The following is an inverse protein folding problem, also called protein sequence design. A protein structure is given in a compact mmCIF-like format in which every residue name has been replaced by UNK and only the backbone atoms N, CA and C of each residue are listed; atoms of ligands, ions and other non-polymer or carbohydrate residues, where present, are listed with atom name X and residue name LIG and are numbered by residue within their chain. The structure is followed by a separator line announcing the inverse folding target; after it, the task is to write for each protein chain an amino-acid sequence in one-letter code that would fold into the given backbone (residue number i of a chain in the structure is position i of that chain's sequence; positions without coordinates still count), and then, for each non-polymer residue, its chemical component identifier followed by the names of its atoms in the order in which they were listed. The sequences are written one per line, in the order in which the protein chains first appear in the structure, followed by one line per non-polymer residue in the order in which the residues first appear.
data_IF_743825916589
#
_entry.id   IF_743825916589
#
_cell.length_a   1.000
_cell.length_b   1.000
_cell.length_c   1.000
_cell.angle_alpha   90.00
_cell.angle_beta   90.00
_cell.angle_gamma   90.00
#
_symmetry.space_group_name_H-M   'P 1'
#
loop_
_entity.id
_entity.type
_entity.pdbx_description
1 polymer ?
#
# COMPACT_ATOMS: atom_id res chain seq x y z
N UNK A 1 28.26 -21.87 3.61
CA UNK A 1 26.98 -21.25 4.63
C UNK A 1 26.31 -20.16 4.11
N UNK A 2 25.34 -19.84 4.31
CA UNK A 2 24.74 -19.06 4.16
C UNK A 2 24.41 -17.60 4.81
N UNK A 3 24.35 -16.77 4.69
CA UNK A 3 24.80 -15.73 5.48
C UNK A 3 23.58 -15.48 6.27
N UNK A 4 23.10 -14.78 7.11
CA UNK A 4 22.33 -14.67 7.81
C UNK A 4 21.10 -13.69 6.78
N UNK A 5 22.09 -12.30 6.76
CA UNK A 5 21.64 -11.41 5.55
C UNK A 5 20.87 -11.99 4.22
N UNK A 6 21.32 -12.88 3.76
CA UNK A 6 21.06 -13.63 2.73
C UNK A 6 19.53 -14.01 2.95
N UNK A 7 19.50 -14.78 3.80
CA UNK A 7 18.03 -15.56 4.46
C UNK A 7 17.24 -14.68 5.02
N UNK A 8 17.42 -13.69 5.19
CA UNK A 8 16.82 -12.45 5.62
C UNK A 8 16.35 -12.03 4.48
N UNK A 9 17.03 -11.22 3.54
CA UNK A 9 16.95 -10.87 2.28
C UNK A 9 16.04 -11.60 1.25
N UNK A 10 16.06 -12.92 1.33
CA UNK A 10 14.96 -13.80 0.74
C UNK A 10 13.48 -13.97 1.64
N UNK A 11 13.47 -14.21 2.96
CA UNK A 11 12.41 -14.06 3.41
C UNK A 11 11.56 -12.62 3.31
N UNK A 12 12.08 -11.51 3.06
CA UNK A 12 11.82 -10.39 2.61
C UNK A 12 11.39 -9.76 1.40
N UNK A 13 11.91 -11.13 0.30
CA UNK A 13 11.49 -10.89 -0.97
C UNK A 13 10.39 -11.58 -0.88
N UNK A 14 9.89 -12.63 -0.39
CA UNK A 14 8.90 -13.72 -0.33
C UNK A 14 7.64 -12.72 0.37
N UNK A 15 7.54 -12.25 1.54
CA UNK A 15 7.17 -11.23 2.10
C UNK A 15 6.78 -9.92 1.17
N UNK A 16 7.89 -9.20 0.70
CA UNK A 16 7.04 -7.94 0.06
C UNK A 16 6.12 -8.72 -1.05
N UNK A 17 6.72 -9.43 -1.86
CA UNK A 17 5.53 -10.27 -2.97
C UNK A 17 4.81 -10.76 -2.86
N UNK A 18 4.28 -11.28 -1.51
CA UNK A 18 2.86 -11.18 -1.16
C UNK A 18 2.24 -10.12 -0.64
N UNK A 19 2.98 -8.51 -0.45
CA UNK A 19 2.28 -7.57 -0.34
C UNK A 19 1.95 -6.96 -1.50
N UNK A 20 2.50 -7.66 -2.88
CA UNK A 20 2.78 -6.42 -3.87
C UNK A 20 1.41 -7.62 -4.83
N UNK A 21 1.18 -8.64 -4.73
CA UNK A 21 -0.21 -9.33 -5.26
C UNK A 21 -1.27 -9.16 -4.19
N UNK A 22 -1.38 -8.66 -2.94
CA UNK A 22 -2.52 -8.48 -2.24
C UNK A 22 -3.58 -7.54 -2.93
N UNK A 23 -3.14 -6.34 -4.11
CA UNK A 23 -4.42 -5.88 -4.75
C UNK A 23 -4.76 -6.83 -6.08
N UNK A 24 -4.74 -8.13 -6.00
CA UNK A 24 -4.75 -9.09 -7.19
C UNK A 24 -6.28 -8.91 -7.93
N UNK A 25 -6.99 -9.35 -5.79
CA UNK A 25 -8.16 -9.57 -6.22
C UNK A 25 -9.26 -8.22 -6.71
N UNK A 26 -8.84 -6.91 -6.43
CA UNK A 26 -9.36 -6.51 -6.45
C UNK A 26 -8.80 -5.76 -8.41
N UNK A 27 -7.73 -5.92 -8.85
CA UNK A 27 -7.89 -5.41 -10.20
C UNK A 27 -8.71 -6.92 -10.91
N UNK A 28 -8.62 -7.76 -10.11
CA UNK A 28 -10.03 -8.83 -10.83
C UNK A 28 -11.42 -8.30 -11.03
N UNK A 29 -11.85 -7.92 -10.20
CA UNK A 29 -13.09 -7.36 -10.14
C UNK A 29 -13.03 -5.96 -11.08
N UNK A 30 -12.23 -4.93 -11.20
CA UNK A 30 -12.10 -4.10 -11.78
C UNK A 30 -11.85 -4.77 -13.38
N UNK A 31 -11.47 -5.65 -13.96
CA UNK A 31 -11.32 -6.30 -15.07
C UNK A 31 -12.59 -7.30 -15.11
N UNK A 32 -13.24 -7.36 -14.52
CA UNK A 32 -14.60 -8.12 -14.48
C UNK A 32 -16.27 -7.15 -15.07
N UNK A 33 -15.95 -6.24 -14.04
CA UNK A 33 -16.81 -5.03 -14.05
C UNK A 33 -16.61 -3.76 -15.39
N UNK A 34 -15.26 -3.69 -16.10
CA UNK A 34 -14.82 -3.36 -16.58
C UNK A 34 -14.99 -1.15 -16.16
N UNK A 35 -14.39 -1.49 -15.50
CA UNK A 35 -14.91 -0.21 -14.56
C UNK A 35 -13.98 0.11 -12.86
N UNK A 36 -13.28 0.83 -13.05
CA UNK A 36 -12.21 1.07 -11.49
C UNK A 36 -13.12 1.41 -10.25
N UNK A 37 -15.07 1.38 -10.79
CA UNK A 37 -15.69 2.19 -9.51
C UNK A 37 -14.70 3.41 -8.71
N UNK A 38 -14.71 3.05 -7.35
CA UNK A 38 -14.03 3.87 -6.90
C UNK A 38 -13.11 3.68 -6.49
N UNK A 39 -12.14 2.96 -6.35
CA UNK A 39 -10.75 2.77 -6.56
C UNK A 39 -10.11 3.80 -7.41
N UNK A 40 -9.00 4.10 -6.38
CA UNK A 40 -7.67 5.41 -6.40
C UNK A 40 -6.39 4.53 -7.53
N UNK A 41 -5.79 5.30 -8.21
CA UNK A 41 -4.91 5.20 -9.52
C UNK A 41 -3.66 5.59 -8.42
N UNK A 42 -3.72 6.46 -7.59
CA UNK A 42 -2.47 7.03 -6.77
C UNK A 42 -1.80 6.08 -6.46
N UNK A 43 -2.57 4.98 -5.65
CA UNK A 43 -1.63 4.98 -4.28
C UNK A 43 -0.58 3.77 -5.68
N UNK A 44 -0.79 3.13 -6.92
CA UNK A 44 -0.59 1.79 -7.48
C UNK A 44 1.04 2.72 -8.28
N UNK A 45 0.72 3.81 -8.92
CA UNK A 45 1.42 5.17 -9.24
C UNK A 45 2.61 5.33 -8.34
N UNK A 46 2.65 5.97 -7.23
CA UNK A 46 3.24 6.55 -6.15
C UNK A 46 4.30 4.98 -5.88
N UNK A 47 3.75 3.48 -5.86
CA UNK A 47 4.42 2.30 -5.16
C UNK A 47 5.35 1.77 -6.80
N UNK A 48 4.95 2.59 -7.98
CA UNK A 48 5.50 2.30 -9.10
C UNK A 48 6.77 2.60 -9.37
N UNK A 49 7.04 4.26 -8.68
CA UNK A 49 8.13 5.29 -8.82
C UNK A 49 8.58 4.82 -7.48
N UNK A 50 8.16 4.41 -6.39
CA UNK A 50 9.27 3.98 -5.44
C UNK A 50 9.80 2.31 -5.16
N UNK A 51 9.09 1.71 -5.99
CA UNK A 51 9.64 0.21 -6.68
C UNK A 51 10.95 0.15 -7.49
N UNK A 52 10.70 1.33 -8.62
CA UNK A 52 11.31 1.88 -9.87
C UNK A 52 13.25 2.47 -9.09
N UNK A 53 12.60 3.04 -8.06
CA UNK A 53 13.54 3.90 -7.85
C UNK A 53 14.83 2.53 -6.56
N UNK A 54 13.98 2.03 -6.08
CA UNK A 54 14.55 1.04 -5.48
C UNK A 54 15.27 -0.09 -6.20
N UNK A 55 14.46 -0.36 -7.27
CA UNK A 55 15.29 -1.05 -7.98
C UNK A 55 16.41 -0.53 -8.86
N UNK A 56 16.68 0.66 -8.60
CA UNK A 56 17.61 1.55 -9.30
C UNK A 56 18.92 1.37 -8.09
N UNK A 57 18.55 1.84 -7.06
CA UNK A 57 18.68 1.55 -5.75
C UNK A 57 19.96 0.35 -5.50
N UNK A 58 19.09 -0.47 -5.18
CA UNK A 58 19.97 -2.26 -5.98
C UNK A 58 20.82 -2.36 -6.37
N UNK A 59 20.33 -1.53 -7.92
CA UNK A 59 21.53 -2.03 -9.36
C UNK A 59 22.35 -1.13 -8.83
N UNK A 60 22.56 -0.48 -8.47
CA UNK A 60 23.88 0.76 -8.14
C UNK A 60 24.84 0.03 -6.99
N UNK A 61 24.21 -0.45 -6.15
CA UNK A 61 24.41 -1.04 -4.57
C UNK A 61 25.28 -2.14 -4.82
N UNK A 62 26.72 -2.27 -4.16
CA UNK A 62 27.40 -3.51 -4.10
C UNK A 62 26.42 -4.20 -2.95
N UNK A 63 26.39 -5.95 -3.24
CA UNK A 63 25.39 -6.72 -3.12
C UNK A 63 23.98 -5.96 -2.79
N UNK A 64 23.64 -5.41 -3.75
CA UNK A 64 22.19 -5.00 -3.60
C UNK A 64 21.08 -5.66 -4.54
N UNK A 65 22.01 -6.78 -5.21
CA UNK A 65 20.49 -8.20 -5.77
C UNK A 65 19.34 -8.09 -5.32
N UNK A 66 19.12 -8.75 -3.72
CA UNK A 66 17.96 -8.65 -2.65
C UNK A 66 17.32 -8.00 -3.28
N UNK A 67 17.49 -6.20 -2.85
CA UNK A 67 16.79 -5.15 -3.13
C UNK A 67 16.22 -5.22 -4.46
N UNK A 68 17.13 -5.18 -5.43
CA UNK A 68 16.72 -4.96 -6.61
C UNK A 68 15.71 -5.92 -7.27
N UNK A 69 15.96 -7.35 -6.75
CA UNK A 69 14.72 -8.30 -7.06
C UNK A 69 13.63 -7.96 -6.55
N UNK A 70 13.51 -8.09 -5.00
CA UNK A 70 12.25 -7.36 -4.41
C UNK A 70 11.34 -6.16 -5.52
N UNK A 71 12.05 -5.38 -5.46
CA UNK A 71 11.57 -4.39 -5.82
C UNK A 71 11.32 -3.92 -7.43
N UNK A 72 12.04 -4.70 -8.29
CA UNK A 72 11.85 -4.90 -9.69
C UNK A 72 10.50 -5.70 -10.25
N UNK A 73 10.72 -6.97 -9.28
CA UNK A 73 9.32 -7.64 -9.09
C UNK A 73 7.88 -6.55 -8.77
N UNK A 74 8.30 -6.01 -8.01
CA UNK A 74 7.07 -5.07 -6.96
C UNK A 74 7.09 -4.00 -8.93
N UNK A 75 8.09 -3.52 -9.32
CA UNK A 75 7.50 -2.22 -9.89
C UNK A 75 7.31 -3.11 -11.51
N UNK A 76 6.99 -3.98 -11.95
CA UNK A 76 6.77 -5.21 -12.96
C UNK A 76 5.21 -4.85 -12.48
N UNK A 77 4.84 -5.36 -10.94
CA UNK A 77 3.55 -5.79 -10.52
C UNK A 77 3.04 -4.50 -10.74
N UNK A 78 3.46 -3.60 -10.28
CA UNK A 78 2.69 -2.11 -10.37
C UNK A 78 2.33 -1.49 -11.36
N UNK A 79 3.00 -1.89 -12.28
CA UNK A 79 3.08 -1.03 -14.36
C UNK A 79 1.94 -1.91 -14.50
N UNK A 80 1.47 -3.40 -14.25
CA UNK A 80 0.57 -3.75 -14.91
C UNK A 80 -1.24 -3.35 -14.10
N UNK A 81 -1.02 -2.95 -12.65
CA UNK A 81 -1.58 -2.72 -11.91
C UNK A 81 -2.26 -1.07 -12.74
N UNK A 82 -0.94 -0.33 -12.75
CA UNK A 82 -1.22 1.22 -13.40
C UNK A 82 -2.07 1.11 -14.80
N UNK A 83 -1.82 0.06 -15.85
CA UNK A 83 -1.99 -0.16 -16.88
C UNK A 83 -3.51 -0.71 -17.36
N UNK A 84 -3.60 -1.54 -16.21
CA UNK A 84 -5.50 -1.90 -16.10
C UNK A 84 -6.47 -0.92 -15.35
N UNK A 85 -5.96 0.13 -14.45
CA UNK A 85 -6.25 1.30 -14.49
C UNK A 85 -6.63 2.07 -15.15
N UNK A 86 -5.47 2.12 -16.05
CA UNK A 86 -5.60 3.50 -17.67
C UNK A 86 -7.23 2.42 -18.51
N UNK A 87 -6.61 1.63 -18.65
CA UNK A 87 -7.81 0.80 -19.46
C UNK A 87 -9.30 0.70 -19.36
N UNK A 88 -9.20 0.34 -18.11
CA UNK A 88 -10.77 0.38 -17.57
C UNK A 88 -11.32 2.04 -16.03
N UNK A 89 -10.37 2.73 -16.53
CA UNK A 89 -10.89 4.11 -15.63
C UNK A 89 -12.33 5.09 -16.55
N UNK A 90 -12.77 5.82 -15.87
CA UNK A 90 -13.82 6.77 -16.44
C UNK A 90 -13.01 7.36 -17.13
N UNK A 91 -13.64 8.24 -18.11
CA UNK A 91 -12.43 9.40 -18.99
C UNK A 91 -12.25 10.39 -18.37
N UNK A 92 -13.15 10.31 -16.77
CA UNK A 92 -12.33 11.74 -15.86
C UNK A 92 -11.26 11.40 -15.20
N UNK A 93 -11.12 10.68 -14.81
CA UNK A 93 -10.35 9.93 -13.89
C UNK A 93 -9.15 8.96 -14.61
N UNK A 94 -9.73 8.93 -16.19
CA UNK A 94 -8.39 7.95 -16.73
C UNK A 94 -7.18 9.57 -16.96
N UNK A 95 -7.91 10.64 -17.70
CA UNK A 95 -6.97 11.70 -18.15
C UNK A 95 -6.18 12.14 -16.98
N UNK A 96 -6.64 12.11 -15.38
CA UNK A 96 -5.83 12.79 -14.37
C UNK A 96 -4.61 11.41 -13.73
N UNK A 97 -4.87 10.08 -14.01
CA UNK A 97 -4.33 9.46 -13.81
C UNK A 97 -3.23 9.34 -14.55
N UNK A 98 -3.66 9.32 -16.25
CA UNK A 98 -2.49 9.12 -16.90
C UNK A 98 -1.31 10.73 -16.97
N UNK A 99 -2.07 11.64 -16.83
CA UNK A 99 -1.16 12.73 -16.48
C UNK A 99 -0.23 12.25 -15.35
N UNK A 100 -0.46 11.77 -13.85
CA UNK A 100 -0.03 11.40 -13.08
C UNK A 100 1.31 10.71 -13.55
N UNK A 101 1.11 9.52 -14.15
CA UNK A 101 1.71 8.33 -14.64
C UNK A 101 2.90 9.04 -15.40
N UNK A 102 2.73 10.38 -16.38
CA UNK A 102 3.70 11.19 -16.80
C UNK A 102 4.21 11.94 -16.34
N UNK A 103 3.69 12.04 -15.27
CA UNK A 103 4.71 13.64 -14.38
C UNK A 103 5.45 12.50 -13.59
N UNK A 104 5.03 11.55 -12.78
CA UNK A 104 5.60 10.92 -11.72
C UNK A 104 6.67 9.67 -12.68
N UNK A 105 6.35 8.95 -12.83
CA UNK A 105 6.72 7.79 -13.56
C UNK A 105 7.43 7.60 -14.89
N UNK A 106 7.33 8.57 -15.51
CA UNK A 106 8.00 9.21 -16.58
C UNK A 106 9.34 10.46 -16.36
N UNK A 107 8.66 11.41 -16.27
CA UNK A 107 9.58 12.30 -16.45
C UNK A 107 9.94 12.51 -14.70
N UNK A 108 9.57 12.29 -13.62
CA UNK A 108 10.65 12.43 -12.20
C UNK A 108 11.37 11.11 -12.56
N UNK A 109 10.71 9.61 -12.48
CA UNK A 109 11.93 8.99 -12.79
C UNK A 109 12.91 8.83 -13.84
N UNK A 110 12.65 9.09 -15.03
CA UNK A 110 13.57 9.90 -16.05
C UNK A 110 14.44 10.44 -15.90
N UNK A 111 14.11 11.70 -15.10
CA UNK A 111 15.03 12.81 -14.65
C UNK A 111 16.22 11.96 -13.78
N UNK A 112 15.34 11.34 -12.69
CA UNK A 112 16.53 10.88 -11.47
C UNK A 112 17.60 9.74 -12.11
N UNK A 113 16.61 8.75 -13.28
CA UNK A 113 17.90 7.94 -13.34
C UNK A 113 18.65 8.30 -14.44
N UNK A 114 18.27 10.13 -15.26
CA UNK A 114 19.16 10.68 -16.21
C UNK A 114 20.53 11.47 -15.19
N UNK A 115 19.75 11.91 -14.43
CA UNK A 115 20.63 12.67 -13.41
C UNK A 115 22.06 11.28 -12.71
N UNK A 116 21.15 10.45 -12.24
CA UNK A 116 22.28 9.26 -11.60
C UNK A 116 22.99 8.71 -12.10
N UNK A 117 22.68 8.52 -13.85
CA UNK A 117 23.62 8.00 -14.57
C UNK A 117 24.60 9.20 -15.44
N UNK A 118 24.49 9.81 -15.63
CA UNK A 118 25.19 11.22 -16.81
C UNK A 118 25.73 12.18 -15.86
N UNK A 119 25.16 12.70 -14.38
CA UNK A 119 25.43 13.87 -13.80
C UNK A 119 26.33 13.39 -12.32
N UNK A 120 25.90 12.67 -11.70
CA UNK A 120 26.53 12.28 -10.64
C UNK A 120 27.37 10.63 -10.87
N UNK A 121 28.88 10.50 -10.11
CA UNK A 121 29.61 9.82 -9.97
C UNK A 121 30.23 8.60 -8.63
N UNK A 122 30.51 7.59 -9.18
CA UNK A 122 31.18 7.31 -7.70
C UNK A 122 30.35 6.79 -6.53
N UNK A 123 30.77 6.49 -5.53
CA UNK A 123 29.74 6.55 -4.42
C UNK A 123 29.01 7.51 -4.09
N UNK A 124 29.03 9.20 -4.69
CA UNK A 124 27.89 9.99 -4.73
C UNK A 124 26.43 9.26 -4.96
N UNK A 125 26.28 8.21 -6.50
CA UNK A 125 24.96 7.96 -7.12
C UNK A 125 23.95 7.17 -5.77
N UNK A 126 25.14 6.70 -5.00
CA UNK A 126 24.34 5.84 -3.83
C UNK A 126 23.76 6.23 -2.51
N UNK A 127 24.20 7.34 -2.40
CA UNK A 127 23.65 8.32 -1.62
C UNK A 127 23.14 9.40 -1.70
N UNK A 128 22.30 9.62 -3.27
CA UNK A 128 21.70 10.40 -3.83
C UNK A 128 20.65 9.65 -4.28
N UNK A 129 20.43 8.68 -4.61
CA UNK A 129 19.11 7.60 -4.82
C UNK A 129 18.85 7.32 -3.58
N UNK A 130 19.65 6.61 -2.54
CA UNK A 130 19.15 6.78 -0.92
C UNK A 130 18.42 7.33 -0.88
N UNK A 131 18.60 8.71 -0.51
CA UNK A 131 18.20 9.68 0.09
C UNK A 131 16.49 9.79 -0.33
N UNK A 132 16.48 9.98 -2.06
CA UNK A 132 15.18 10.16 -2.61
C UNK A 132 14.79 8.65 -2.25
N UNK A 133 14.90 7.44 -2.51
CA UNK A 133 14.17 6.59 -1.83
C UNK A 133 13.97 5.99 -0.83
N UNK A 134 14.31 6.77 0.41
CA UNK A 134 13.92 6.74 1.82
C UNK A 134 13.06 7.68 2.08
N UNK A 135 13.29 9.16 1.67
CA UNK A 135 12.15 10.38 1.52
C UNK A 135 11.01 9.78 0.83
N UNK A 136 11.03 9.64 -0.11
CA UNK A 136 10.05 8.56 -0.83
C UNK A 136 9.27 7.98 -0.08
N UNK A 137 10.08 7.14 0.63
CA UNK A 137 9.27 5.87 1.64
C UNK A 137 8.93 6.22 2.32
N UNK A 138 9.28 6.96 3.28
CA UNK A 138 8.68 8.18 4.42
C UNK A 138 7.28 8.60 4.23
N UNK A 139 6.91 9.72 2.76
CA UNK A 139 6.39 10.26 2.85
C UNK A 139 5.18 9.31 2.17
N UNK A 140 5.16 8.41 1.90
CA UNK A 140 4.04 7.24 1.57
C UNK A 140 3.31 7.00 2.60
N UNK A 141 3.84 7.06 3.97
CA UNK A 141 4.16 6.61 5.11
C UNK A 141 2.85 7.70 5.68
N UNK A 142 2.20 8.61 4.89
CA UNK A 142 1.20 9.65 5.34
C UNK A 142 -0.45 8.66 4.90
N UNK A 143 -0.03 7.78 3.97
CA UNK A 143 -1.60 7.18 4.17
C UNK A 143 -1.89 6.58 4.80
N UNK A 144 -1.08 5.29 5.42
CA UNK A 144 -1.26 4.70 6.76
C UNK A 144 -1.74 5.42 7.88
N UNK A 145 -1.01 6.93 8.37
CA UNK A 145 -1.29 7.43 9.15
C UNK A 145 -2.81 7.94 9.28
N UNK A 146 -3.06 8.54 7.84
CA UNK A 146 -4.06 8.67 7.56
C UNK A 146 -5.39 7.80 7.72
N UNK A 147 -4.96 6.92 7.14
CA UNK A 147 -6.26 5.76 7.97
C UNK A 147 -6.29 5.20 9.52
N UNK A 148 -4.78 5.24 10.12
CA UNK A 148 -4.91 5.20 11.33
C UNK A 148 -6.12 6.50 12.30
N UNK A 149 -5.54 7.76 11.69
CA UNK A 149 -6.30 8.96 12.03
C UNK A 149 -7.87 8.76 12.15
N UNK A 150 -8.43 8.03 10.59
CA UNK A 150 -9.82 7.67 10.68
C UNK A 150 -10.12 6.29 11.57
N UNK A 151 -9.82 5.59 12.32
CA UNK A 151 -9.65 4.04 12.54
C UNK A 151 -10.03 4.88 14.14
N UNK A 152 -8.73 5.96 14.63
CA UNK A 152 -8.97 7.13 15.95
C UNK A 152 -10.86 7.26 15.80
N UNK A 153 -11.11 8.22 14.47
CA UNK A 153 -12.04 8.84 14.60
C UNK A 153 -13.53 8.76 14.69
N UNK A 154 -13.12 7.04 13.57
CA UNK A 154 -14.69 6.67 13.48
C UNK A 154 -14.95 5.76 14.39
N UNK A 155 -13.81 5.09 15.66
CA UNK A 155 -13.65 3.62 16.02
C UNK A 155 -14.28 2.50 15.37
N UNK A 156 -13.84 2.31 14.37
CA UNK A 156 -13.71 1.45 13.11
C UNK A 156 -12.24 1.14 12.81
N UNK A 157 -12.49 -0.39 12.62
CA UNK A 157 -11.16 -0.66 11.80
C UNK A 157 -11.45 -1.39 10.45
N UNK A 158 -12.52 -0.89 10.17
CA UNK A 158 -13.15 -1.33 8.61
C UNK A 158 -12.47 -0.89 7.46
N UNK A 159 -11.29 0.22 7.38
CA UNK A 159 -10.19 0.82 6.48
C UNK A 159 -8.99 0.07 6.64
N UNK A 160 -8.89 -0.62 7.85
CA UNK A 160 -7.51 -1.11 8.23
C UNK A 160 -7.43 -2.49 7.74
N UNK A 161 -7.63 -3.59 7.33
CA UNK A 161 -7.25 -5.11 7.30
C UNK A 161 -6.60 -5.39 8.30
N UNK A 162 -6.60 -6.51 8.92
CA UNK A 162 -5.38 -6.86 9.79
C UNK A 162 -4.49 -7.22 8.86
N UNK A 163 -4.46 -8.52 8.80
CA UNK A 163 -3.67 -9.17 7.42
C UNK A 163 -2.80 -8.27 6.67
N UNK A 164 -3.40 -7.51 6.08
CA UNK A 164 -2.43 -6.26 5.07
C UNK A 164 -1.74 -5.82 6.50
N UNK A 165 -1.80 -5.42 7.52
CA UNK A 165 -1.16 -4.47 8.34
C UNK A 165 -0.50 -5.30 9.10
N UNK A 166 -0.40 -6.71 9.03
CA UNK A 166 0.69 -7.48 9.67
C UNK A 166 1.45 -7.89 8.58
N UNK A 167 0.69 -8.01 7.35
CA UNK A 167 2.51 -8.40 6.77
C UNK A 167 3.09 -7.19 6.32
N UNK A 168 2.41 -6.14 6.09
CA UNK A 168 3.49 -4.90 6.28
C UNK A 168 4.24 -4.69 7.20
N UNK A 169 3.58 -5.02 8.59
CA UNK A 169 4.79 -4.97 9.44
C UNK A 169 6.00 -5.95 9.83
N UNK A 170 5.52 -7.20 9.86
CA UNK A 170 6.60 -8.12 9.40
C UNK A 170 7.55 -7.96 7.98
N UNK A 171 7.09 -7.06 6.66
CA UNK A 171 8.02 -6.42 5.64
C UNK A 171 9.02 -5.47 6.32
N UNK A 172 8.48 -4.53 6.87
CA UNK A 172 9.47 -3.65 7.54
C UNK A 172 9.95 -4.28 8.82
N UNK A 173 9.60 -5.33 9.71
CA UNK A 173 10.68 -5.81 10.49
C UNK A 173 11.71 -6.41 9.55
N UNK A 174 11.52 -7.64 8.66
CA UNK A 174 12.83 -7.95 8.10
C UNK A 174 13.72 -7.20 7.39
N UNK A 175 13.03 -6.25 6.45
CA UNK A 175 14.10 -5.68 5.63
C UNK A 175 14.30 -3.92 6.32
N UNK A 176 14.53 -3.88 7.79
CA UNK A 176 14.95 -3.18 8.90
C UNK A 176 16.07 -4.01 9.37
N UNK A 177 15.74 -5.36 9.70
CA UNK A 177 16.72 -6.25 10.36
C UNK A 177 17.77 -7.00 9.07
N UNK A 178 17.49 -6.46 8.11
CA UNK A 178 18.50 -7.22 6.83
C UNK A 178 19.10 -6.08 6.86
N UNK A 179 18.93 -4.48 6.91
CA UNK A 179 19.69 -3.14 6.97
C UNK A 179 20.36 -3.40 7.79
N UNK A 180 20.23 -3.34 8.87
CA UNK A 180 21.62 -3.19 9.99
C UNK A 180 22.31 -4.59 9.72
N UNK A 181 22.44 -5.66 9.18
CA UNK A 181 23.29 -6.86 9.11
C UNK A 181 24.13 -6.23 7.85
N UNK A 182 23.61 -5.33 6.67
CA UNK A 182 24.69 -4.98 5.20
C UNK A 182 24.50 -3.96 5.67
N UNK A 183 24.68 -3.35 7.28
CA UNK A 183 24.65 -1.72 7.14
C UNK A 183 24.96 -0.45 6.29
N UNK A 184 23.01 -0.77 5.57
CA UNK A 184 22.40 0.14 4.97
C UNK A 184 21.60 0.95 5.74
N UNK A 185 21.90 2.52 6.15
CA UNK A 185 21.19 3.12 6.42
C UNK A 185 19.92 3.67 5.87
N UNK A 186 19.90 3.82 4.77
CA UNK A 186 18.56 3.92 3.66
C UNK A 186 17.67 3.31 3.74
N UNK A 187 17.90 2.03 3.79
CA UNK A 187 17.03 0.79 3.53
C UNK A 187 16.51 0.85 5.31
N UNK A 188 17.56 0.89 6.34
CA UNK A 188 17.28 1.16 7.48
C UNK A 188 16.51 2.31 8.23
N UNK A 189 16.52 3.23 7.77
CA UNK A 189 15.47 4.27 8.17
C UNK A 189 14.20 4.21 7.41
N UNK A 190 13.95 3.85 6.83
CA UNK A 190 12.66 4.09 5.56
C UNK A 190 11.89 2.63 6.83
N UNK A 191 12.29 1.54 6.50
CA UNK A 191 12.15 0.53 7.10
C UNK A 191 11.58 0.68 8.33
N UNK A 192 12.64 1.11 8.92
CA UNK A 192 12.40 1.01 10.85
C UNK A 192 10.88 2.10 10.89
N UNK A 193 11.00 3.25 10.13
CA UNK A 193 9.43 3.72 10.11
C UNK A 193 8.71 2.96 9.91
N UNK A 194 8.74 2.86 8.73
CA UNK A 194 7.59 1.39 8.43
C UNK A 194 7.48 0.29 10.08
N UNK A 195 7.96 0.27 10.41
CA UNK A 195 7.90 -0.86 11.29
C UNK A 195 7.36 -0.53 12.84
N UNK A 196 7.64 0.86 13.00
CA UNK A 196 7.24 1.47 13.99
C UNK A 196 5.69 2.32 13.78
N UNK A 197 5.39 2.64 12.53
CA UNK A 197 3.85 2.52 12.17
C UNK A 197 3.17 1.38 12.38
N UNK A 198 3.45 0.11 11.54
CA UNK A 198 2.90 -0.82 11.59
C UNK A 198 2.97 -1.59 12.79
N UNK A 199 3.74 -1.15 14.03
CA UNK A 199 3.47 -1.77 15.21
C UNK A 199 2.25 -0.66 15.69
N UNK A 200 2.17 0.03 15.34
CA UNK A 200 0.99 1.24 15.77
C UNK A 200 -0.04 0.96 14.74
N UNK A 201 -0.41 0.87 14.10
CA UNK A 201 -1.47 0.09 13.42
C UNK A 201 -2.08 -1.24 13.93
N UNK A 202 -1.50 -2.24 13.96
CA UNK A 202 -1.37 -3.80 15.13
C UNK A 202 -2.04 -3.09 16.25
N UNK A 203 -1.22 -2.55 16.55
CA UNK A 203 -1.92 -1.69 18.24
C UNK A 203 -3.67 -1.45 18.38
N UNK A 204 -3.71 0.21 17.10
CA UNK A 204 -5.08 0.36 17.23
C UNK A 204 -5.80 -0.35 16.63
N UNK A 205 -5.88 -1.75 15.65
CA UNK A 205 -6.49 -2.66 15.30
C UNK A 205 -7.29 -3.39 16.75
N UNK A 206 -6.46 -4.00 17.23
CA UNK A 206 -6.61 -4.32 18.84
C UNK A 206 -7.52 -3.87 19.44
N UNK A 207 -7.27 -2.41 19.98
CA UNK A 207 -7.74 -1.92 20.49
C UNK A 207 -9.19 -1.21 20.19
N UNK A 208 -9.22 -0.72 18.71
CA UNK A 208 -10.46 -1.03 18.12
C UNK A 208 -11.67 -1.68 17.35
N UNK A 209 -11.40 -3.26 17.24
CA UNK A 209 -11.61 -4.32 16.70
C UNK A 209 -13.24 -4.67 17.18
N UNK A 210 -12.80 -4.27 19.04
CA UNK A 210 -14.10 -4.76 19.47
C UNK A 210 -15.18 -4.15 19.72
N UNK A 211 -14.53 -2.88 19.52
CA UNK A 211 -15.62 -1.80 19.44
C UNK A 211 -16.57 -1.67 17.74
N UNK A 212 -16.11 -1.83 16.90
CA UNK A 212 -16.38 -1.74 15.65
C UNK A 212 -17.37 -2.86 15.75
N UNK A 213 -17.13 -4.23 16.36
CA UNK A 213 -18.11 -5.44 16.20
C UNK A 213 -19.38 -4.92 17.01
N UNK A 214 -19.09 -4.07 18.38
CA UNK A 214 -20.48 -3.68 19.04
C UNK A 214 -20.94 -2.44 18.68
N UNK A 215 -20.70 -1.76 17.75
CA UNK A 215 -21.20 -0.13 16.57
C UNK A 215 -22.30 -1.51 16.00
N UNK A 216 -21.31 -2.61 14.99
CA UNK A 216 -22.28 -3.18 13.54
C UNK A 216 -23.41 -4.07 14.48
N UNK A 217 -23.40 -4.31 15.19
CA UNK A 217 -24.38 -5.29 16.02
C UNK A 217 -25.89 -4.12 16.14
N UNK A 218 -25.42 -3.26 17.03
CA UNK A 218 -26.61 -2.24 17.59
C UNK A 218 -27.09 -1.40 16.03
N UNK A 219 -25.83 -1.60 15.12
CA UNK A 219 -26.58 -0.94 14.27
C UNK A 219 -27.69 -1.91 13.36
N UNK A 220 -27.32 -2.83 13.25
CA UNK A 220 -28.32 -4.01 12.73
C UNK A 220 -29.53 -4.46 13.58
N UNK A 221 -29.13 -4.31 14.93
CA UNK A 221 -31.05 -4.20 16.31
C UNK A 221 -31.50 -3.12 15.50
N UNK A 222 -31.19 -1.67 15.78
CA UNK A 222 -32.00 -0.91 14.74
C UNK A 222 -32.88 -0.41 13.44
N UNK A 223 -32.31 -1.41 12.43
CA UNK A 223 -32.29 -1.15 11.50
C UNK A 223 -33.24 -2.48 10.75
N UNK A 224 -33.57 -3.31 12.01
CA UNK A 224 -34.28 -4.74 12.37
C UNK A 224 -35.48 -4.46 12.48
N UNK A 225 -35.38 -3.26 14.06
CA UNK A 225 -36.37 -2.89 14.55
C UNK A 225 -37.35 -1.99 13.81
N UNK A 226 -36.91 -0.59 13.01
CA UNK A 226 -37.39 -0.18 12.16
C UNK A 226 -38.13 -0.94 11.04
N UNK A 227 -37.68 -2.25 10.58
CA UNK A 227 -38.64 -2.93 9.69
C UNK A 227 -40.10 -3.70 10.24
N UNK A 228 -39.70 -3.91 11.54
CA UNK A 228 -40.66 -4.46 12.20
C UNK A 228 -42.02 -3.70 12.09
N UNK A 229 -41.59 -1.86 12.41
CA UNK A 229 -42.24 -1.17 12.67
C UNK A 229 -43.40 -0.46 11.61
N UNK A 230 -42.43 -0.87 10.66
CA UNK A 230 -42.68 -0.71 9.15
C UNK A 230 -44.33 -1.36 8.82
N UNK A 231 -44.22 -2.09 9.25
CA UNK A 231 -45.29 -3.48 9.15
C UNK A 231 -46.65 -3.67 9.60
N UNK A 232 -46.81 -3.43 10.81
CA UNK A 232 -48.34 -2.49 11.31
C UNK A 232 -48.92 -1.34 11.27
N UNK A 233 -49.19 -1.25 9.51
CA UNK A 233 -50.54 -0.68 9.70
C UNK A 233 -52.01 -1.30 9.58
N UNK A 234 -52.75 -1.10 10.44
CA UNK A 234 -53.53 -1.64 10.60
C UNK A 234 -54.08 -1.29 9.46
N UNK A 235 -54.95 -2.58 8.56
CA UNK A 235 -56.20 -2.77 7.95
C UNK A 235 -57.31 -2.47 8.75
N UNK A 236 -57.84 -0.92 8.06
CA UNK A 236 -59.52 -0.94 8.31
C UNK A 236 -60.43 -1.75 8.27
N UNK A 237 -61.11 -2.17 9.04
CA UNK A 237 -61.92 -3.82 9.33
C UNK A 237 -63.58 -3.00 8.22
N UNK A 238 -63.95 -4.61 7.87
CA UNK A 238 -64.86 -4.55 6.41
C UNK A 238 -66.07 -4.30 7.34
N UNK A 239 -66.64 -2.83 6.66
CA UNK A 239 -67.90 -2.53 6.79
C UNK A 239 -68.99 -3.02 6.30
N UNK A 240 -70.07 -3.90 6.26
CA UNK A 240 -70.78 -4.21 5.85
C UNK A 240 -72.01 -3.66 5.61
N UNK A 241 -72.45 -3.31 4.65
CA UNK A 241 -74.15 -4.01 4.67
C UNK A 241 -74.32 -2.56 3.32
#
# INVERSE_FOLDING_TARGET
MATLSFILGIIGNVISLLVFVSPIKTFWEVMKKKSTENYKGEPYIMTLLSTSLWTLYGAIKPDGLLVMTVNGSGAILQLIYVTLFLVYAPKENKVKTAKLVVVVDVVVLGAVIATTLLAIHGTKRLIFVGILCTGLTIGMYAAPLSVMRRVIKTKSVEYMPFLLSFFLFLNAGVWSAYAVLVKDIYIGVANASGFVLGSAQLILYVMYMNKSVSIEAIKKEESSGDTVRGGIKMNPLPEGV
#
